data_IF_559779276490
#
_entry.id   IF_559779276490
#
_cell.length_a   1.000
_cell.length_b   1.000
_cell.length_c   1.000
_cell.angle_alpha   90.00
_cell.angle_beta   90.00
_cell.angle_gamma   90.00
#
_symmetry.space_group_name_H-M   'P 1'
#
loop_
_entity.id
_entity.type
_entity.pdbx_description
1 polymer ?
#
# COMPACT_ATOMS: atom_id res chain seq x y z
N UNK A 1 -28.93 8.73 -18.90
CA UNK A 1 -29.28 8.62 -17.40
C UNK A 1 -28.29 6.90 -17.92
N UNK A 2 -27.57 7.03 -17.64
CA UNK A 2 -26.36 5.60 -18.57
C UNK A 2 -26.99 4.81 -16.93
N UNK A 3 -27.46 3.28 -17.05
CA UNK A 3 -27.46 2.52 -15.94
C UNK A 3 -26.59 1.85 -15.41
N UNK A 4 -25.70 2.76 -14.21
CA UNK A 4 -24.48 2.43 -13.42
C UNK A 4 -25.18 1.11 -12.43
N UNK A 5 -25.96 0.31 -12.83
CA UNK A 5 -26.18 -0.80 -12.24
C UNK A 5 -25.09 -1.61 -11.81
N UNK A 6 -24.69 -1.91 -10.74
CA UNK A 6 -22.91 -2.00 -10.19
C UNK A 6 -22.96 -3.18 -10.78
N UNK A 7 -22.40 -4.36 -12.08
CA UNK A 7 -21.96 -5.74 -12.37
C UNK A 7 -21.83 -6.76 -10.90
N UNK A 8 -22.53 -7.38 -10.47
CA UNK A 8 -22.48 -8.56 -9.65
C UNK A 8 -20.96 -9.66 -9.62
N UNK A 9 -20.25 -9.01 -10.03
CA UNK A 9 -18.66 -9.37 -10.36
C UNK A 9 -17.86 -8.76 -8.98
N UNK A 10 -18.14 -10.07 -7.96
CA UNK A 10 -17.43 -9.78 -6.15
C UNK A 10 -16.19 -9.87 -7.04
N UNK A 11 -15.87 -10.79 -7.42
CA UNK A 11 -13.84 -10.61 -7.99
C UNK A 11 -13.40 -10.69 -9.38
N UNK A 12 -12.30 -10.80 -9.94
CA UNK A 12 -11.74 -10.92 -10.75
C UNK A 12 -10.42 -11.75 -10.48
N UNK A 13 -10.26 -12.80 -11.50
CA UNK A 13 -8.94 -13.24 -11.69
C UNK A 13 -7.99 -12.69 -12.57
N UNK A 14 -6.93 -12.58 -12.19
CA UNK A 14 -5.84 -12.11 -13.16
C UNK A 14 -5.05 -12.79 -13.49
N UNK A 15 -4.41 -13.04 -14.47
CA UNK A 15 -3.06 -14.29 -15.45
C UNK A 15 -2.77 -13.80 -16.04
N UNK A 16 -1.54 -13.12 -16.15
CA UNK A 16 -1.14 -12.83 -17.33
C UNK A 16 1.02 -12.95 -17.07
N UNK A 17 1.58 -13.39 -17.74
CA UNK A 17 3.08 -12.89 -18.30
C UNK A 17 4.00 -13.68 -16.46
N UNK A 18 3.23 -14.77 -15.97
CA UNK A 18 3.86 -15.65 -14.95
C UNK A 18 2.96 -14.96 -13.51
N UNK A 19 2.39 -13.94 -13.52
CA UNK A 19 1.55 -13.78 -12.42
C UNK A 19 -0.12 -14.38 -12.30
N UNK A 20 -0.54 -14.70 -11.23
CA UNK A 20 -2.03 -15.13 -10.88
C UNK A 20 -2.13 -14.79 -9.95
N UNK A 21 -3.64 -14.41 -9.72
CA UNK A 21 -3.96 -13.81 -8.31
C UNK A 21 -5.35 -13.22 -8.76
N UNK A 22 -6.59 -13.25 -7.49
CA UNK A 22 -7.88 -13.00 -7.20
C UNK A 22 -8.06 -11.60 -6.81
N UNK A 23 -8.40 -10.44 -7.72
CA UNK A 23 -8.80 -9.33 -7.09
C UNK A 23 -10.32 -9.19 -6.44
N UNK A 24 -10.45 -8.72 -5.41
CA UNK A 24 -11.53 -8.94 -4.52
C UNK A 24 -12.01 -7.10 -4.57
N UNK A 25 -13.53 -7.14 -4.43
CA UNK A 25 -14.14 -6.04 -3.90
C UNK A 25 -14.34 -6.56 -2.78
N UNK A 26 -14.95 -5.09 -2.05
CA UNK A 26 -15.33 -5.18 -0.36
C UNK A 26 -16.58 -6.24 -0.20
N UNK A 27 -17.41 -6.37 -1.33
CA UNK A 27 -18.60 -6.81 -1.34
C UNK A 27 -18.84 -8.48 -1.01
N UNK A 28 -17.63 -8.84 -1.77
CA UNK A 28 -17.14 -10.37 -2.06
C UNK A 28 -16.88 -11.23 -0.83
N UNK A 29 -16.29 -10.52 -0.29
CA UNK A 29 -15.76 -11.05 1.27
C UNK A 29 -16.49 -10.07 2.38
N UNK A 30 -17.66 -10.35 2.99
CA UNK A 30 -18.46 -10.15 3.89
C UNK A 30 -17.54 -10.34 5.37
N UNK A 31 -16.60 -11.62 5.17
CA UNK A 31 -15.65 -11.33 6.44
C UNK A 31 -14.58 -10.68 6.59
N UNK A 32 -13.86 -10.46 5.38
CA UNK A 32 -12.62 -9.88 5.33
C UNK A 32 -12.69 -8.51 5.54
N UNK A 33 -13.52 -8.00 4.59
CA UNK A 33 -13.69 -7.02 4.10
C UNK A 33 -12.75 -5.81 3.34
N UNK A 34 -12.37 -6.20 2.51
CA UNK A 34 -11.23 -5.36 1.77
C UNK A 34 -11.09 -6.15 0.10
N UNK A 35 -10.64 -4.78 -0.32
CA UNK A 35 -10.36 -4.76 -1.80
C UNK A 35 -8.85 -4.84 -2.50
N UNK A 36 -8.64 -5.54 -3.86
CA UNK A 36 -7.00 -5.87 -3.91
C UNK A 36 -6.76 -7.66 -3.93
N UNK A 37 -5.82 -7.66 -3.60
CA UNK A 37 -5.53 -9.29 -3.88
C UNK A 37 -5.26 -10.41 -2.88
N UNK A 38 -6.14 -11.50 -3.39
CA UNK A 38 -6.20 -12.63 -2.48
C UNK A 38 -6.54 -13.81 -3.07
N UNK A 39 -5.86 -14.77 -3.51
CA UNK A 39 -4.53 -14.80 -3.34
C UNK A 39 -3.49 -13.65 -4.59
N UNK A 40 -2.43 -13.74 -4.55
CA UNK A 40 -1.25 -13.55 -5.55
C UNK A 40 -0.18 -14.28 -5.46
N UNK A 41 0.20 -14.72 -6.78
CA UNK A 41 0.90 -15.42 -6.86
C UNK A 41 2.18 -15.24 -8.06
N UNK A 42 3.29 -15.61 -8.01
CA UNK A 42 4.33 -15.16 -9.22
C UNK A 42 4.48 -16.60 -9.22
N UNK A 43 4.99 -16.53 -10.99
CA UNK A 43 5.68 -18.22 -11.74
C UNK A 43 6.78 -18.13 -10.97
N UNK A 44 7.70 -17.74 -10.42
CA UNK A 44 8.75 -18.04 -9.81
C UNK A 44 8.73 -19.00 -8.26
N UNK A 45 7.24 -18.77 -7.78
CA UNK A 45 7.07 -19.35 -6.68
C UNK A 45 5.21 -19.72 -6.75
N UNK A 46 4.69 -20.61 -7.52
CA UNK A 46 3.40 -20.77 -8.08
C UNK A 46 2.36 -21.09 -6.65
N UNK A 47 3.24 -21.96 -5.57
CA UNK A 47 2.07 -22.37 -4.66
C UNK A 47 2.20 -21.54 -3.34
N UNK A 48 3.04 -20.27 -2.83
CA UNK A 48 3.44 -19.69 -2.45
C UNK A 48 2.95 -17.88 -2.38
N UNK A 49 1.54 -17.83 -2.04
CA UNK A 49 0.82 -16.48 -2.22
C UNK A 49 1.91 -15.55 -1.22
N UNK A 50 2.27 -14.26 -1.97
CA UNK A 50 2.98 -13.11 -1.81
C UNK A 50 2.07 -12.49 -0.09
N UNK A 51 1.00 -12.38 -0.54
CA UNK A 51 0.22 -12.50 0.98
C UNK A 51 -0.37 -13.15 1.85
N UNK A 52 -0.71 -13.20 2.69
CA UNK A 52 -1.47 -14.02 3.92
C UNK A 52 -2.52 -14.29 3.08
N UNK A 53 -3.01 -15.67 3.39
CA UNK A 53 -4.52 -16.34 3.17
C UNK A 53 -5.34 -15.82 3.67
N UNK A 54 -5.50 -15.20 4.94
CA UNK A 54 -6.29 -14.48 5.51
C UNK A 54 -6.22 -13.02 5.63
N UNK A 55 -5.70 -12.31 4.89
CA UNK A 55 -5.55 -10.72 4.93
C UNK A 55 -5.69 -10.95 3.16
N UNK A 56 -5.86 -9.20 2.92
CA UNK A 56 -5.72 -8.86 1.22
C UNK A 56 -4.57 -7.86 1.23
N UNK A 57 -3.85 -8.39 0.38
CA UNK A 57 -2.82 -7.27 0.09
C UNK A 57 -3.10 -5.98 -1.12
N UNK A 58 -2.64 -4.97 -1.09
CA UNK A 58 -2.91 -3.78 -1.79
C UNK A 58 -4.04 -3.67 -1.48
N UNK A 59 -4.90 -3.82 -0.55
CA UNK A 59 -5.89 -3.06 0.10
C UNK A 59 -5.98 -1.47 0.66
N UNK A 60 -7.15 -1.25 -0.05
CA UNK A 60 -7.42 0.98 -0.31
C UNK A 60 -8.45 0.46 1.43
N UNK A 61 -7.82 0.14 2.38
CA UNK A 61 -7.96 0.62 3.48
C UNK A 61 -8.68 1.72 4.16
N UNK A 62 -7.92 2.55 4.59
CA UNK A 62 -8.39 3.69 5.35
C UNK A 62 -8.04 4.97 4.16
N UNK A 63 -9.24 5.96 5.03
CA UNK A 63 -9.17 7.29 4.43
C UNK A 63 -9.31 8.40 6.09
N UNK A 64 -7.96 9.29 6.48
CA UNK A 64 -7.68 9.86 7.17
C UNK A 64 -7.78 11.34 6.99
N UNK A 65 -8.37 11.92 7.67
CA UNK A 65 -7.59 13.46 8.44
C UNK A 65 -7.28 14.27 9.46
N UNK A 66 -6.73 13.75 10.46
CA UNK A 66 -6.52 14.21 11.42
C UNK A 66 -7.09 14.18 12.39
N UNK A 67 -8.46 14.49 11.93
CA UNK A 67 -9.20 14.96 13.19
C UNK A 67 -10.04 13.96 14.29
N UNK A 68 -10.02 14.37 15.70
CA UNK A 68 -10.51 13.69 16.30
C UNK A 68 -11.65 12.24 15.41
N UNK A 69 -11.62 11.02 16.42
CA UNK A 69 -12.62 10.20 15.70
C UNK A 69 -14.02 10.49 15.72
N UNK A 70 -14.91 10.10 14.15
CA UNK A 70 -15.93 10.89 14.28
C UNK A 70 -16.75 9.40 14.05
N UNK A 71 -18.27 9.21 14.88
CA UNK A 71 -18.80 8.01 14.08
C UNK A 71 -19.39 7.74 13.31
N UNK A 72 -19.46 9.25 12.22
CA UNK A 72 -20.41 9.03 11.53
C UNK A 72 -19.33 8.76 10.02
N UNK A 73 -17.67 9.21 10.47
CA UNK A 73 -16.94 8.49 9.45
C UNK A 73 -15.74 7.31 10.09
N UNK A 74 -15.58 6.58 9.49
CA UNK A 74 -14.83 5.48 10.01
C UNK A 74 -13.26 5.55 9.07
N UNK A 75 -12.53 5.66 9.80
CA UNK A 75 -11.11 5.80 8.81
C UNK A 75 -11.00 4.07 8.04
N UNK A 76 -11.88 3.12 8.49
CA UNK A 76 -11.92 1.89 7.84
C UNK A 76 -13.23 2.06 6.84
N UNK A 77 -13.44 2.99 5.96
CA UNK A 77 -14.89 3.16 5.45
C UNK A 77 -14.19 2.77 4.12
N UNK A 78 -13.18 2.66 3.45
CA UNK A 78 -12.53 2.41 2.10
C UNK A 78 -12.73 0.42 1.86
N UNK A 79 -12.45 0.37 2.61
CA UNK A 79 -12.92 -1.52 2.98
C UNK A 79 -14.36 -1.66 3.15
N UNK A 80 -15.24 -1.20 3.92
CA UNK A 80 -16.55 -1.50 4.00
C UNK A 80 -17.62 -0.61 3.12
N UNK A 81 -17.08 0.04 2.50
CA UNK A 81 -17.90 0.79 1.49
C UNK A 81 -18.09 0.27 0.41
N UNK A 82 -19.11 0.41 -0.18
CA UNK A 82 -19.44 -0.59 -1.52
C UNK A 82 -18.28 0.06 -2.82
N UNK A 83 -17.86 -1.35 -3.49
CA UNK A 83 -16.39 -1.60 -4.25
C UNK A 83 -17.22 -1.69 -5.45
N UNK A 84 -16.63 -1.49 -6.50
CA UNK A 84 -17.53 -2.50 -7.73
C UNK A 84 -15.91 -2.40 -9.14
N UNK A 85 -16.05 -3.81 -9.39
CA UNK A 85 -15.14 -4.30 -10.22
C UNK A 85 -15.13 -3.29 -12.03
N UNK A 86 -14.72 -2.39 -12.40
CA UNK A 86 -14.95 -1.57 -13.36
C UNK A 86 -14.49 -2.25 -15.11
N UNK A 87 -13.83 -2.67 -15.07
CA UNK A 87 -12.94 -3.28 -15.97
C UNK A 87 -12.07 -5.16 -15.78
N UNK A 88 -11.86 -5.81 -16.34
CA UNK A 88 -10.88 -6.58 -16.21
C UNK A 88 -10.62 -7.33 -17.71
N UNK A 89 -9.67 -7.74 -18.09
CA UNK A 89 -8.97 -8.19 -18.84
C UNK A 89 -7.66 -9.53 -17.91
N UNK A 90 -7.24 -10.00 -18.32
CA UNK A 90 -6.25 -11.49 -18.03
C UNK A 90 -4.94 -10.77 -17.47
N UNK A 91 -4.96 -9.63 -18.07
CA UNK A 91 -3.43 -8.28 -17.62
C UNK A 91 -4.24 -7.60 -16.64
N UNK A 92 -5.28 -6.87 -16.56
CA UNK A 92 -5.77 -5.96 -16.10
C UNK A 92 -6.97 -5.93 -15.35
N UNK A 93 -6.86 -5.75 -14.00
CA UNK A 93 -8.19 -5.05 -13.26
C UNK A 93 -8.37 -3.53 -12.66
N UNK A 94 -9.46 -2.93 -13.20
CA UNK A 94 -9.85 -1.72 -12.54
C UNK A 94 -11.30 -1.90 -11.23
N UNK A 95 -10.57 -1.23 -10.10
CA UNK A 95 -12.21 -1.08 -8.98
C UNK A 95 -12.59 0.45 -8.74
N UNK A 96 -13.67 0.74 -8.69
CA UNK A 96 -13.89 1.71 -8.60
C UNK A 96 -14.95 1.92 -7.08
N UNK A 97 -14.82 3.34 -6.20
CA UNK A 97 -16.09 3.69 -5.06
C UNK A 97 -16.42 4.81 -5.32
N UNK A 98 -17.46 4.47 -5.55
CA UNK A 98 -18.89 5.94 -6.11
C UNK A 98 -19.10 6.95 -4.67
N UNK A 99 -18.58 8.01 -5.09
CA UNK A 99 -18.50 9.10 -3.92
C UNK A 99 -19.90 9.09 -3.18
N UNK A 100 -21.40 8.67 -3.72
CA UNK A 100 -22.03 8.59 -3.05
C UNK A 100 -22.22 7.64 -2.11
N UNK A 101 -21.83 6.27 -2.25
CA UNK A 101 -21.47 5.20 -1.39
C UNK A 101 -20.48 5.65 -0.08
N UNK A 102 -19.72 6.37 -0.66
CA UNK A 102 -18.32 6.67 0.48
C UNK A 102 -19.28 7.67 1.60
N UNK A 103 -19.11 7.60 2.78
CA UNK A 103 -19.01 8.51 3.83
C UNK A 103 -18.26 9.52 4.49
N UNK A 104 -17.06 9.69 3.23
CA UNK A 104 -16.34 10.62 2.76
C UNK A 104 -16.39 11.30 1.22
N UNK A 105 -17.47 11.37 0.96
CA UNK A 105 -17.50 11.60 -0.49
C UNK A 105 -16.49 11.21 -1.43
N UNK A 106 -15.71 10.53 -1.51
CA UNK A 106 -14.66 10.05 -1.80
C UNK A 106 -14.96 9.43 -3.19
N UNK A 107 -14.89 9.63 -4.93
CA UNK A 107 -15.40 9.16 -6.23
C UNK A 107 -13.55 8.47 -5.63
N UNK A 108 -13.69 7.30 -6.38
CA UNK A 108 -12.10 6.94 -6.41
C UNK A 108 -12.21 5.45 -7.11
N UNK A 109 -10.61 5.52 -7.92
CA UNK A 109 -10.12 4.66 -8.75
C UNK A 109 -9.47 3.64 -8.56
N UNK A 110 -8.86 2.81 -8.85
CA UNK A 110 -7.60 1.91 -8.44
C UNK A 110 -7.49 0.72 -9.91
N UNK A 111 -6.28 1.24 -10.12
CA UNK A 111 -6.06 -0.05 -11.21
C UNK A 111 -5.02 -0.97 -11.32
N UNK A 112 -4.88 -1.77 -11.67
CA UNK A 112 -4.09 -2.46 -11.76
C UNK A 112 -3.64 -3.59 -13.15
N UNK A 113 -2.18 -3.06 -13.41
CA UNK A 113 -1.52 -3.78 -14.72
C UNK A 113 -0.57 -4.68 -14.51
N UNK A 114 -0.69 -5.87 -15.22
CA UNK A 114 0.72 -7.15 -15.71
C UNK A 114 1.70 -6.40 -16.62
N UNK A 115 2.73 -6.21 -16.41
CA UNK A 115 3.11 -5.48 -17.41
C UNK A 115 4.73 -5.91 -17.83
N UNK A 116 4.71 -7.18 -16.77
CA UNK A 116 5.95 -7.75 -17.21
C UNK A 116 5.97 -8.96 -16.52
N UNK A 117 6.76 -10.02 -16.63
CA UNK A 117 6.85 -10.98 -15.18
C UNK A 117 7.04 -10.90 -14.07
N UNK A 118 7.50 -9.68 -13.53
CA UNK A 118 8.16 -9.41 -12.79
C UNK A 118 7.64 -7.90 -11.96
N UNK A 119 6.85 -7.13 -12.85
CA UNK A 119 6.01 -6.01 -12.15
C UNK A 119 4.68 -5.72 -12.82
N UNK A 120 4.17 -5.58 -11.53
CA UNK A 120 2.39 -5.35 -11.79
C UNK A 120 2.70 -3.39 -11.22
N UNK A 121 2.05 -2.64 -12.43
CA UNK A 121 1.56 -1.46 -12.48
C UNK A 121 0.33 -1.22 -11.85
N UNK A 122 0.59 0.04 -10.40
CA UNK A 122 -0.94 0.50 -9.87
C UNK A 122 -1.22 2.09 -10.02
N UNK A 123 -1.84 1.99 -10.38
CA UNK A 123 -2.97 3.81 -10.67
C UNK A 123 -3.99 3.83 -9.76
N UNK A 124 -3.87 4.90 -9.30
CA UNK A 124 -5.10 5.68 -8.48
C UNK A 124 -5.57 6.89 -8.43
N UNK A 125 -6.63 7.22 -8.62
CA UNK A 125 -7.25 8.36 -8.56
C UNK A 125 -8.58 8.66 -7.65
N UNK A 126 -8.63 9.76 -7.13
CA UNK A 126 -9.42 10.33 -5.69
C UNK A 126 -10.03 12.15 -6.48
N UNK A 127 -11.56 11.83 -6.04
CA UNK A 127 -11.91 13.27 -6.09
C UNK A 127 -12.83 13.48 -4.68
N UNK A 128 -12.79 14.28 -4.13
CA UNK A 128 -14.21 14.27 -2.82
C UNK A 128 -15.07 15.58 -3.05
N UNK A 129 -16.32 14.98 -3.54
CA UNK A 129 -17.70 16.01 -3.26
C UNK A 129 -18.01 16.57 -1.66
N UNK A 130 -17.28 16.43 -1.05
CA UNK A 130 -17.66 16.96 0.24
C UNK A 130 -16.23 17.44 0.62
N UNK A 131 -16.06 18.84 1.62
CA UNK A 131 -15.13 19.10 2.34
C UNK A 131 -14.95 18.32 3.93
N UNK A 132 -14.05 17.66 3.95
CA UNK A 132 -13.10 16.64 5.03
C UNK A 132 -12.42 16.73 5.62
N UNK A 133 -11.59 18.05 5.47
CA UNK A 133 -9.95 18.09 5.81
C UNK A 133 -9.63 19.17 6.54
N UNK A 134 -10.54 19.05 7.67
CA UNK A 134 -10.57 20.21 9.37
C UNK A 134 -8.82 20.33 9.47
N UNK A 135 -8.15 19.52 8.94
CA UNK A 135 -6.53 19.83 9.67
C UNK A 135 -5.39 19.89 8.04
N UNK A 136 -6.71 20.25 6.81
CA UNK A 136 -5.40 21.06 5.80
C UNK A 136 -5.18 19.72 5.09
N UNK A 137 -5.68 18.63 5.10
CA UNK A 137 -5.81 17.16 4.20
C UNK A 137 -6.36 16.38 4.25
N UNK A 138 -6.11 15.11 3.55
CA UNK A 138 -6.95 13.68 3.78
C UNK A 138 -5.94 12.98 3.05
N UNK A 139 -5.62 11.76 3.66
CA UNK A 139 -4.74 11.08 3.64
C UNK A 139 -5.65 9.39 3.60
N UNK A 140 -5.39 8.67 2.44
CA UNK A 140 -5.30 7.13 2.08
C UNK A 140 -4.44 5.95 2.61
N UNK A 141 -4.69 5.04 2.86
CA UNK A 141 -3.43 3.76 2.94
C UNK A 141 -4.07 2.78 2.18
N UNK A 142 -2.93 2.04 1.72
CA UNK A 142 -3.32 0.63 1.73
C UNK A 142 -2.40 -0.42 2.30
N UNK A 143 -3.07 -1.41 2.89
CA UNK A 143 -2.50 -2.40 3.36
C UNK A 143 -2.34 -3.39 2.88
N UNK A 144 -0.90 -4.28 3.35
CA UNK A 144 -0.87 -5.37 2.52
C UNK A 144 0.31 -6.15 3.53
N UNK A 145 -0.80 -6.73 3.77
CA UNK A 145 -0.11 -8.20 5.53
C UNK A 145 0.68 -9.32 4.22
N UNK A 146 2.29 -9.19 4.15
CA UNK A 146 2.73 -10.03 3.55
C UNK A 146 3.31 -11.56 4.36
N UNK A 147 3.51 -12.28 3.15
CA UNK A 147 3.89 -13.62 3.48
C UNK A 147 5.21 -14.20 3.37
N UNK A 148 5.61 -14.79 4.49
CA UNK A 148 7.16 -15.17 4.25
C UNK A 148 8.29 -14.09 4.39
N UNK A 149 8.02 -12.87 4.88
CA UNK A 149 9.30 -11.81 4.84
C UNK A 149 10.70 -12.59 5.43
N UNK A 150 11.44 -11.74 5.28
CA UNK A 150 12.95 -12.57 5.50
C UNK A 150 12.96 -12.18 7.04
N UNK A 151 12.23 -10.63 7.07
CA UNK A 151 12.37 -9.91 8.16
C UNK A 151 11.16 -8.63 8.09
N UNK A 152 10.72 -8.44 9.12
CA UNK A 152 9.61 -7.41 9.44
C UNK A 152 10.18 -5.75 8.38
N UNK A 153 11.82 -5.65 7.94
CA UNK A 153 11.72 -4.10 8.21
C UNK A 153 11.29 -4.02 6.44
N UNK A 154 11.28 -2.80 6.40
CA UNK A 154 11.41 -2.24 4.78
C UNK A 154 12.52 -1.50 5.01
N UNK A 155 13.19 -1.47 3.40
CA UNK A 155 14.54 -0.47 3.33
C UNK A 155 14.27 0.84 2.06
N UNK A 156 14.92 1.45 2.86
CA UNK A 156 14.54 2.83 1.81
C UNK A 156 15.77 3.70 1.72
N UNK A 157 16.55 4.26 0.52
CA UNK A 157 17.31 5.07 0.72
C UNK A 157 16.56 6.50 1.25
N UNK A 158 17.43 6.86 2.30
CA UNK A 158 17.00 7.81 3.06
C UNK A 158 17.68 8.77 4.28
N UNK A 159 17.03 9.36 5.25
CA UNK A 159 18.22 9.82 6.40
C UNK A 159 17.49 9.21 7.77
N UNK A 160 18.56 9.31 8.28
CA UNK A 160 18.60 8.55 9.60
C UNK A 160 19.18 9.22 10.47
N UNK A 161 18.43 10.55 11.06
CA UNK A 161 19.33 11.67 11.26
C UNK A 161 19.91 12.73 10.91
N UNK A 162 21.22 12.60 10.74
CA UNK A 162 22.17 13.56 9.90
C UNK A 162 22.74 12.70 9.15
N UNK A 163 22.98 10.95 9.24
CA UNK A 163 22.96 10.15 7.94
C UNK A 163 22.56 9.81 7.36
N UNK A 164 22.89 9.77 6.11
CA UNK A 164 21.77 9.81 4.44
C UNK A 164 22.58 8.55 3.83
N UNK A 165 22.02 8.09 3.42
CA UNK A 165 21.71 6.52 2.28
C UNK A 165 20.81 5.75 2.84
N UNK A 166 21.15 4.33 2.20
CA UNK A 166 20.43 3.63 2.60
C UNK A 166 20.28 3.09 4.20
N UNK A 167 18.88 2.86 4.39
CA UNK A 167 18.22 2.42 5.63
C UNK A 167 16.90 2.38 5.88
N UNK A 168 16.73 1.70 6.83
CA UNK A 168 15.51 0.65 7.10
C UNK A 168 14.38 1.15 8.21
N UNK A 169 13.58 0.44 8.35
CA UNK A 169 12.26 0.92 9.55
C UNK A 169 11.61 -0.24 9.80
N UNK A 170 11.03 -0.82 10.73
CA UNK A 170 10.46 -1.60 11.31
C UNK A 170 11.24 -2.65 12.62
N UNK A 171 12.42 -2.21 12.90
CA UNK A 171 13.26 -3.01 13.88
C UNK A 171 13.88 -1.97 14.74
N UNK A 172 13.00 -0.56 15.23
CA UNK A 172 13.62 0.01 15.83
C UNK A 172 13.19 -0.11 17.36
N UNK A 173 14.48 -1.21 18.40
CA UNK A 173 13.86 -0.79 18.96
C UNK A 173 14.49 -0.38 20.65
N UNK A 174 14.90 0.41 20.00
CA UNK A 174 16.24 1.21 20.75
C UNK A 174 15.05 2.55 20.88
N UNK A 175 14.63 3.18 19.97
CA UNK A 175 13.39 3.90 19.92
C UNK A 175 12.33 3.66 20.29
N UNK A 176 11.93 2.46 20.32
CA UNK A 176 10.43 2.11 21.07
C UNK A 176 9.56 2.17 19.63
N UNK A 177 9.96 2.93 18.40
CA UNK A 177 9.28 2.99 17.07
C UNK A 177 9.44 1.99 15.88
N UNK A 178 8.77 0.88 16.56
CA UNK A 178 8.53 -0.34 15.54
C UNK A 178 7.66 -0.98 14.77
N UNK A 179 6.89 0.62 14.48
CA UNK A 179 5.28 0.56 13.56
C UNK A 179 5.36 1.73 13.36
N UNK A 180 4.64 2.49 12.02
CA UNK A 180 4.19 3.75 12.22
C UNK A 180 4.56 4.25 10.65
N UNK A 181 5.05 5.07 10.31
CA UNK A 181 4.79 5.98 9.21
C UNK A 181 6.77 6.96 8.83
N UNK A 182 6.88 6.66 7.52
CA UNK A 182 8.09 7.50 7.33
C UNK A 182 7.73 8.27 6.20
N UNK A 183 7.72 9.83 5.90
CA UNK A 183 7.76 10.60 5.32
C UNK A 183 8.76 11.22 4.56
N UNK A 184 8.27 11.47 3.58
CA UNK A 184 9.81 12.54 2.44
C UNK A 184 10.26 13.53 3.15
N UNK A 185 11.41 13.70 2.92
CA UNK A 185 12.61 14.67 3.53
C UNK A 185 11.78 16.04 3.81
N UNK A 186 11.36 16.37 2.69
CA UNK A 186 11.40 18.03 2.35
C UNK A 186 9.82 18.32 2.81
N UNK A 187 9.05 17.80 3.59
CA UNK A 187 7.39 17.33 3.88
C UNK A 187 7.52 18.09 5.19
N UNK A 188 6.81 18.59 5.81
CA UNK A 188 6.27 18.93 7.28
C UNK A 188 5.04 17.48 7.86
N UNK A 189 5.56 17.18 9.28
CA UNK A 189 4.79 16.06 9.43
C UNK A 189 3.24 16.64 9.14
N UNK A 190 2.39 15.43 9.62
CA UNK A 190 0.84 15.64 9.41
C UNK A 190 0.58 16.23 11.17
N UNK A 191 -0.31 17.56 11.12
CA UNK A 191 -0.94 17.87 12.44
C UNK A 191 -2.51 17.01 12.45
N UNK A 192 -2.60 16.86 13.87
CA UNK A 192 -3.34 15.85 14.06
C UNK A 192 -3.98 16.56 15.47
N UNK A 193 -5.11 16.52 15.79
CA UNK A 193 -6.26 16.87 17.18
C UNK A 193 -6.00 15.19 18.32
N UNK A 194 -6.33 15.66 19.17
CA UNK A 194 -6.14 15.00 20.35
C UNK A 194 -7.69 13.96 20.32
N UNK A 195 -7.49 12.63 20.39
CA UNK A 195 -8.11 11.86 20.08
C UNK A 195 -8.44 11.19 18.43
N UNK A 196 -7.64 11.36 17.65
CA UNK A 196 -7.12 10.97 16.24
C UNK A 196 -6.91 9.70 16.42
N UNK A 197 -7.02 8.82 15.21
CA UNK A 197 -6.03 8.02 14.94
C UNK A 197 -4.53 8.08 14.98
N UNK A 198 -3.80 8.35 15.82
CA UNK A 198 -2.34 7.93 15.94
C UNK A 198 -1.38 6.70 14.99
N UNK A 199 -2.13 5.96 15.51
CA UNK A 199 -1.55 5.24 14.50
C UNK A 199 -1.29 5.60 12.87
N UNK A 200 -2.21 6.23 12.02
CA UNK A 200 -1.95 6.71 10.57
C UNK A 200 -0.89 7.92 10.64
N UNK A 201 -1.01 8.52 11.88
CA UNK A 201 -0.12 10.02 11.62
C UNK A 201 0.95 10.18 12.00
N UNK A 202 0.87 9.67 13.56
CA UNK A 202 2.40 9.40 13.90
C UNK A 202 3.48 8.77 12.99
N UNK A 203 4.94 9.86 12.92
CA UNK A 203 6.02 9.70 12.22
C UNK A 203 7.17 9.24 12.91
N UNK A 204 8.03 8.21 12.32
CA UNK A 204 8.82 8.22 13.12
C UNK A 204 9.86 9.49 13.39
N UNK A 205 10.52 9.72 14.36
CA UNK A 205 10.66 10.77 14.68
C UNK A 205 12.45 11.53 14.02
N UNK A 206 13.39 10.39 13.22
CA UNK A 206 14.47 10.37 13.17
C UNK A 206 14.56 10.06 11.60
N UNK A 207 13.61 9.25 11.13
CA UNK A 207 14.02 8.87 9.55
C UNK A 207 13.16 9.45 8.49
N UNK A 208 13.60 10.05 7.62
CA UNK A 208 12.48 10.24 6.31
C UNK A 208 13.20 9.55 5.07
N UNK A 209 12.66 9.16 4.00
CA UNK A 209 13.16 9.17 2.61
C UNK A 209 13.50 10.13 1.95
N UNK A 210 14.53 10.11 1.12
CA UNK A 210 15.21 11.13 -0.27
C UNK A 210 14.21 10.55 -1.57
N UNK A 211 14.05 8.94 -1.89
CA UNK A 211 13.52 8.23 -2.79
C UNK A 211 11.79 7.91 -2.75
N UNK A 212 11.35 7.97 -3.53
CA UNK A 212 9.75 7.71 -3.20
C UNK A 212 10.12 5.97 -3.39
N UNK A 213 10.51 5.11 -3.38
CA UNK A 213 10.19 4.09 -3.02
C UNK A 213 11.03 2.96 -1.71
N UNK A 214 10.46 1.71 -1.60
CA UNK A 214 10.95 0.98 -0.38
C UNK A 214 11.19 -0.31 -0.81
N UNK A 215 12.04 -1.12 -0.01
CA UNK A 215 12.00 -2.67 -0.85
C UNK A 215 12.22 -3.56 0.54
N UNK A 216 10.77 -4.73 0.79
CA UNK A 216 11.35 -5.63 1.84
C UNK A 216 11.69 -6.90 0.99
N UNK A 217 12.25 -7.43 2.06
CA UNK A 217 12.93 -8.91 1.62
C UNK A 217 11.80 -10.15 1.96
N UNK A 218 11.47 -11.12 0.63
CA UNK A 218 10.78 -12.27 1.34
C UNK A 218 11.57 -13.30 0.57
N UNK A 219 10.82 -14.41 1.37
CA UNK A 219 11.26 -16.31 1.00
C UNK A 219 10.26 -16.53 0.11
N UNK A 220 10.83 -17.05 -1.23
CA UNK A 220 10.00 -17.87 -1.80
C UNK A 220 8.95 -18.80 -1.67
N UNK A 221 10.62 -20.09 -1.08
CA UNK A 221 10.45 -20.81 -0.79
C UNK A 221 10.85 -21.77 0.33
N UNK A 222 11.13 -22.65 1.03
CA UNK A 222 12.55 -23.54 1.90
C UNK A 222 12.11 -22.64 2.81
N UNK A 223 13.27 -22.71 3.65
CA UNK A 223 13.36 -22.00 5.26
C UNK A 223 13.76 -20.63 4.97
N UNK A 224 12.27 -20.07 6.00
CA UNK A 224 12.73 -17.92 5.66
C UNK A 224 13.76 -17.50 5.99
N UNK A 225 14.69 -18.42 7.02
CA UNK A 225 15.80 -17.39 7.20
C UNK A 225 16.74 -17.86 6.29
N UNK A 226 17.15 -18.82 5.57
CA UNK A 226 17.96 -18.62 4.58
C UNK A 226 18.11 -18.21 3.15
N UNK A 227 19.47 -17.49 3.32
CA UNK A 227 19.21 -16.17 1.79
C UNK A 227 19.00 -16.41 1.08
N UNK A 228 19.48 -18.31 0.00
CA UNK A 228 18.69 -18.35 -1.16
C UNK A 228 17.09 -18.38 -1.22
N UNK A 229 17.01 -17.89 -2.29
CA UNK A 229 15.91 -17.33 -2.78
C UNK A 229 15.34 -16.03 -2.44
N UNK A 230 16.05 -15.56 -1.70
CA UNK A 230 15.94 -14.47 -1.44
C UNK A 230 14.83 -13.25 -3.03
N UNK A 231 13.58 -12.85 -2.66
CA UNK A 231 13.08 -11.92 -3.52
C UNK A 231 13.50 -10.57 -2.87
N UNK A 232 13.23 -9.64 -3.62
CA UNK A 232 12.74 -8.51 -3.45
C UNK A 232 11.58 -7.35 -3.81
N UNK A 233 10.84 -7.69 -2.82
CA UNK A 233 9.30 -6.85 -3.20
C UNK A 233 9.63 -5.46 -3.07
N UNK A 234 9.37 -4.74 -3.94
CA UNK A 234 9.71 -2.89 -3.92
C UNK A 234 8.36 -2.41 -4.79
N UNK A 235 8.34 -1.38 -3.56
CA UNK A 235 6.78 -0.24 -4.05
C UNK A 235 7.81 0.72 -4.45
N UNK A 236 7.66 1.28 -6.10
CA UNK A 236 8.39 2.57 -6.14
C UNK A 236 7.03 3.56 -6.88
N UNK A 237 7.28 4.96 -6.73
CA UNK A 237 5.79 5.62 -6.83
C UNK A 237 6.66 6.82 -7.49
N UNK A 238 5.84 7.20 -8.34
CA UNK A 238 5.99 8.58 -9.49
C UNK A 238 6.34 10.02 -8.53
N UNK A 239 5.87 10.22 -7.58
CA UNK A 239 5.96 11.23 -6.58
C UNK A 239 6.24 10.84 -5.32
N UNK A 240 7.07 12.05 -4.49
CA UNK A 240 7.42 11.56 -3.33
C UNK A 240 6.84 12.51 -1.99
N UNK A 241 6.27 13.82 -2.60
CA UNK A 241 5.88 14.69 -1.65
C UNK A 241 4.44 13.95 -0.79
N UNK A 242 3.68 13.47 -1.63
CA UNK A 242 2.80 13.09 -1.55
C UNK A 242 2.49 11.50 -0.85
N UNK A 243 3.64 11.01 -0.62
CA UNK A 243 4.03 9.63 0.04
C UNK A 243 4.29 9.88 1.42
N UNK A 244 3.88 8.47 1.87
CA UNK A 244 4.54 8.00 3.10
C UNK A 244 4.75 6.52 2.94
N UNK A 245 5.50 5.72 3.59
CA UNK A 245 5.75 4.57 3.83
C UNK A 245 5.57 4.61 5.46
N UNK A 246 4.52 3.20 5.37
CA UNK A 246 3.93 2.69 6.62
C UNK A 246 4.14 1.38 7.15
N UNK A 247 4.81 0.97 8.39
CA UNK A 247 4.49 -0.55 8.48
C UNK A 247 3.87 -1.03 10.07
N UNK A 248 3.33 -1.90 9.88
CA UNK A 248 2.76 -2.39 11.20
C UNK A 248 2.80 -3.82 11.13
N UNK A 249 2.77 -4.30 12.69
CA UNK A 249 3.24 -5.23 13.40
C UNK A 249 1.58 -6.29 13.84
N UNK A 250 0.47 -6.60 13.47
CA UNK A 250 -0.90 -7.05 13.80
C UNK A 250 -0.68 -8.59 14.10
N UNK A 251 0.06 -8.81 13.34
CA UNK A 251 0.34 -10.16 13.76
C UNK A 251 0.61 -11.05 14.89
N UNK A 252 0.50 -12.23 15.51
CA UNK A 252 1.43 -12.26 16.89
C UNK A 252 1.90 -13.62 16.39
N UNK A 253 3.18 -14.12 16.32
CA UNK A 253 3.65 -16.07 17.07
C UNK A 253 3.22 -16.29 18.27
N UNK A 254 3.40 -17.65 17.94
CA UNK A 254 2.53 -18.57 19.19
C UNK A 254 2.97 -17.99 20.96
N UNK A 255 4.41 -17.20 20.94
CA UNK A 255 4.81 -16.93 22.18
C UNK A 255 3.70 -14.86 21.91
N UNK A 256 2.93 -14.33 21.52
CA UNK A 256 2.26 -12.87 21.79
C UNK A 256 3.47 -12.13 20.66
N UNK A 257 4.53 -12.90 20.48
CA UNK A 257 5.19 -11.55 19.70
C UNK A 257 4.87 -11.20 18.43
N UNK A 258 5.55 -9.91 18.02
CA UNK A 258 5.06 -9.60 16.36
C UNK A 258 5.62 -10.55 15.99
N UNK A 259 4.84 -11.02 14.55
CA UNK A 259 5.73 -12.28 13.65
C UNK A 259 6.30 -11.49 12.64
N UNK A 260 7.77 -11.58 12.87
CA UNK A 260 8.81 -10.95 11.79
C UNK A 260 8.41 -11.42 10.09
N UNK A 261 7.39 -12.44 9.78
CA UNK A 261 7.58 -13.14 8.23
C UNK A 261 5.81 -12.40 8.10
N UNK A 262 5.42 -11.83 8.82
CA UNK A 262 4.11 -11.06 8.22
C UNK A 262 3.49 -9.89 8.39
N UNK A 263 4.40 -9.04 8.67
CA UNK A 263 4.37 -7.40 8.84
C UNK A 263 3.59 -6.82 7.44
N UNK A 264 2.71 -5.91 7.85
CA UNK A 264 1.75 -4.84 7.20
C UNK A 264 2.74 -4.09 6.45
N UNK A 265 3.38 -4.15 5.22
CA UNK A 265 3.97 -3.20 4.16
C UNK A 265 3.03 -1.89 3.83
N UNK A 266 2.88 -1.48 4.09
CA UNK A 266 2.05 -0.11 3.90
C UNK A 266 2.62 1.30 3.23
N UNK A 267 1.68 1.81 2.43
CA UNK A 267 2.04 3.01 2.13
C UNK A 267 0.19 4.15 2.12
N UNK A 268 0.85 5.23 2.60
CA UNK A 268 0.02 6.53 2.67
C UNK A 268 -0.02 7.46 1.38
N UNK A 269 -1.02 7.97 0.47
CA UNK A 269 -1.21 8.74 -0.10
C UNK A 269 -2.21 10.04 0.34
N UNK A 270 -0.93 11.45 0.32
CA UNK A 270 -1.48 12.25 1.38
C UNK A 270 -1.93 13.79 0.33
N UNK A 271 -3.16 14.16 0.05
CA UNK A 271 -3.40 15.32 -0.31
C UNK A 271 -3.60 16.57 0.43
N UNK A 272 -2.86 17.34 0.79
CA UNK A 272 -2.73 18.21 1.04
C UNK A 272 -3.46 19.60 0.75
N UNK A 273 -4.06 20.58 0.91
CA UNK A 273 -5.06 21.57 0.97
C UNK A 273 -6.09 20.88 -0.38
N UNK A 274 -6.98 19.60 -0.11
CA UNK A 274 -8.03 19.61 -1.32
C UNK A 274 -8.58 20.22 -1.72
N UNK A 275 -9.14 20.52 -2.81
CA UNK A 275 -9.97 20.68 -3.29
C UNK A 275 -11.10 20.11 -3.71
N UNK A 276 -12.35 20.90 -3.60
CA UNK A 276 -13.83 20.06 -3.85
C UNK A 276 -13.74 20.00 -5.41
N UNK A 277 -14.51 18.38 -5.84
CA UNK A 277 -14.07 17.86 -7.39
C UNK A 277 -13.01 17.74 -8.37
N UNK A 278 -11.92 18.66 -7.09
CA UNK A 278 -10.72 18.49 -8.45
C UNK A 278 -9.94 16.51 -7.84
N UNK A 279 -9.81 16.06 -8.96
CA UNK A 279 -9.02 14.49 -8.93
C UNK A 279 -7.24 14.93 -8.42
N UNK A 280 -7.02 13.53 -7.80
CA UNK A 280 -5.55 13.85 -7.42
C UNK A 280 -5.29 12.29 -7.42
N UNK A 281 -4.19 12.10 -7.70
CA UNK A 281 -3.96 10.55 -7.79
C UNK A 281 -2.16 10.30 -7.79
N UNK A 282 -1.82 9.59 -7.89
CA UNK A 282 -0.75 8.63 -7.93
C UNK A 282 -0.55 7.34 -8.94
N UNK A 283 0.50 7.11 -9.65
CA UNK A 283 1.29 5.84 -10.02
C UNK A 283 2.35 5.17 -9.10
N UNK A 284 1.86 3.73 -8.84
CA UNK A 284 3.30 3.22 -8.27
C UNK A 284 3.34 1.78 -9.26
N UNK A 285 4.99 1.22 -9.24
CA UNK A 285 5.33 0.40 -9.84
C UNK A 285 5.53 -0.76 -8.24
N UNK A 286 5.04 -1.75 -8.66
CA UNK A 286 5.10 -2.94 -7.72
C UNK A 286 6.44 -4.16 -8.23
N UNK A 287 7.52 -3.88 -7.82
CA UNK A 287 8.53 -5.04 -8.64
C UNK A 287 8.85 -6.85 -7.47
N UNK A 288 8.47 -7.40 -8.17
CA UNK A 288 8.88 -9.11 -7.21
C UNK A 288 9.86 -9.70 -8.22
N UNK A 289 10.76 -9.48 -7.41
CA UNK A 289 12.11 -10.60 -8.61
C UNK A 289 13.46 -10.77 -7.49
N UNK A 290 14.47 -11.86 -8.03
CA UNK A 290 15.16 -12.56 -6.98
C UNK A 290 16.44 -10.67 -7.03
N UNK A 291 16.42 -11.38 -5.62
CA UNK A 291 17.26 -9.87 -4.81
C UNK A 291 18.57 -9.83 -5.47
N UNK A 292 19.33 -8.81 -5.58
CA UNK A 292 20.86 -8.68 -6.35
C UNK A 292 21.35 -7.81 -5.74
N UNK A 293 21.03 -7.33 -4.61
CA UNK A 293 21.40 -6.25 -3.37
C UNK A 293 20.38 -4.73 -4.00
N UNK A 294 21.03 -3.56 -2.94
CA UNK A 294 19.66 -2.37 -3.14
C UNK A 294 20.02 -1.85 -4.21
N UNK A 295 21.52 -1.74 -4.96
CA UNK A 295 21.94 -0.73 -5.74
C UNK A 295 21.06 -1.46 -7.18
N UNK A 296 20.77 -2.64 -7.15
CA UNK A 296 19.78 -3.20 -8.41
C UNK A 296 18.53 -2.48 -8.13
N UNK A 297 17.98 -2.90 -7.08
CA UNK A 297 16.80 -1.91 -6.76
C UNK A 297 16.39 -0.26 -7.09
N UNK A 298 17.48 0.08 -6.92
CA UNK A 298 17.84 1.51 -7.04
C UNK A 298 17.87 1.60 -8.93
N UNK A 299 18.76 1.00 -9.25
CA UNK A 299 18.76 1.27 -10.76
C UNK A 299 17.27 0.67 -11.52
N UNK A 300 16.54 -0.11 -10.99
CA UNK A 300 14.64 -0.22 -11.00
C UNK A 300 14.53 1.10 -10.87
N UNK A 301 14.31 1.58 -10.08
CA UNK A 301 13.79 2.99 -9.87
C UNK A 301 13.95 3.96 -11.03
N UNK A 302 15.38 3.92 -10.90
CA UNK A 302 15.77 5.23 -11.88
C UNK A 302 15.47 4.25 -13.55
N UNK A 303 15.35 3.45 -13.62
CA UNK A 303 14.96 3.04 -14.72
C UNK A 303 13.51 3.35 -15.49
N UNK A 304 12.63 3.35 -14.61
CA UNK A 304 11.11 3.47 -14.33
C UNK A 304 11.04 4.80 -14.45
N UNK A 305 11.16 5.15 -13.81
CA UNK A 305 11.21 7.15 -13.51
C UNK A 305 11.48 7.71 -14.66
N UNK A 306 12.66 7.56 -15.53
CA UNK A 306 13.34 7.56 -16.65
C UNK A 306 11.92 7.25 -17.74
N UNK A 307 11.45 5.95 -17.96
CA UNK A 307 10.13 5.77 -18.38
C UNK A 307 8.99 7.08 -18.61
N UNK A 308 8.64 7.59 -17.15
CA UNK A 308 7.48 8.26 -16.35
C UNK A 308 8.04 10.05 -17.81
N UNK A 309 9.03 10.23 -17.44
CA UNK A 309 9.39 11.26 -18.42
C UNK A 309 9.23 11.80 -19.67
N UNK A 310 8.98 10.27 -20.36
CA UNK A 310 8.73 10.34 -21.61
C UNK A 310 7.20 10.57 -22.21
#
# INVERSE_FOLDING_TARGET
>A
MSDDTPREIQRADLRARGWRGTVLDNIANASRQGSGFNPLYHGAFPDVSLFRDDAVGWNFEHIFNGAAEDAARSMFTPRKDPCFLRSQTDASVALRWPARDSSWGAEAELAYEVVDPHTIDMSFSVAFEREVWPMGYVAMMWASYMNRTRDRRIHFYGRDGEREGWTSFGDDVESGFETGTVRFYDVEPLQYQNGSQTLNVVEHPHKTFLLPFYVGLVAGHGDVTAEEGTMAYAVMFDQAEAIRFAMWNFFTDAAGHPDPHSPAWDWQFVVRSPERNRPYGYRCRISYKPFRGYDAVLEDYESWRGQLSR
#
